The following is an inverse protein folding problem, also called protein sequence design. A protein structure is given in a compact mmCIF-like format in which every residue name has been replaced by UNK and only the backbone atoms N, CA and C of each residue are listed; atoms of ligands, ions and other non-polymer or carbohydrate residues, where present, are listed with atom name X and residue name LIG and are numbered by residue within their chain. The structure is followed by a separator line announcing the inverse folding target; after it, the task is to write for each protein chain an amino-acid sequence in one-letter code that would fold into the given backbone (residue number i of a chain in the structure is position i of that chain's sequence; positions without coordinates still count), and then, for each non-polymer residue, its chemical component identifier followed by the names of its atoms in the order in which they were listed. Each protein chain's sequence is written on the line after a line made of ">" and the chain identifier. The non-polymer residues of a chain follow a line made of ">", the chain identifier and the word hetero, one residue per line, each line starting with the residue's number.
data_IF_849292875211
#
_entry.id   IF_849292875211
#
_cell.length_a   1.000
_cell.length_b   1.000
_cell.length_c   1.000
_cell.angle_alpha   90.00
_cell.angle_beta   90.00
_cell.angle_gamma   90.00
#
_symmetry.space_group_name_H-M   'P 1'
#
loop_
_entity.id
_entity.type
_entity.pdbx_description
1 polymer ?
#
# COMPACT_ATOMS: atom_id res chain seq x y z
N UNK A 1 7.10 15.00 -17.54
CA UNK A 1 6.27 14.95 -16.62
C UNK A 1 7.25 13.38 -15.94
N UNK A 2 7.87 13.27 -14.79
CA UNK A 2 8.69 12.02 -14.16
C UNK A 2 7.61 11.21 -14.08
N UNK A 3 8.21 9.53 -13.71
CA UNK A 3 7.19 8.64 -12.98
C UNK A 3 7.06 9.02 -11.62
N UNK A 4 7.73 9.13 -10.77
CA UNK A 4 7.35 10.08 -9.65
C UNK A 4 6.06 10.66 -9.37
N UNK A 5 5.90 11.97 -10.78
CA UNK A 5 4.90 12.78 -11.09
C UNK A 5 3.72 11.44 -11.77
N UNK A 6 3.80 11.02 -12.29
CA UNK A 6 2.78 9.73 -12.56
C UNK A 6 2.26 9.22 -11.22
N UNK A 7 3.08 8.28 -10.71
CA UNK A 7 2.50 7.95 -9.31
C UNK A 7 2.03 9.08 -8.46
N UNK A 8 2.64 10.20 -8.28
CA UNK A 8 1.88 10.78 -7.28
C UNK A 8 0.59 11.51 -7.81
N UNK A 9 0.45 11.86 -9.07
CA UNK A 9 -0.96 12.35 -10.13
C UNK A 9 -1.70 11.00 -9.30
N UNK A 10 -1.25 10.14 -9.71
CA UNK A 10 -2.54 8.49 -10.15
C UNK A 10 -3.04 8.40 -8.27
N UNK A 11 -1.99 8.77 -7.45
CA UNK A 11 -2.43 8.38 -6.11
C UNK A 11 -3.01 9.30 -5.82
N UNK A 12 -2.90 10.95 -5.74
CA UNK A 12 -4.05 12.02 -5.48
C UNK A 12 -5.19 11.98 -6.08
N UNK A 13 -5.91 10.75 -7.22
CA UNK A 13 -7.13 11.08 -7.82
C UNK A 13 -7.67 9.46 -6.73
N UNK A 14 -7.11 9.40 -5.30
CA UNK A 14 -7.84 8.21 -4.85
C UNK A 14 -7.72 8.81 -3.00
N UNK A 15 -7.08 9.74 -2.93
CA UNK A 15 -7.03 10.16 -1.66
C UNK A 15 -8.00 9.80 -0.61
N UNK A 16 -9.70 10.25 -1.17
CA UNK A 16 -10.57 9.95 -0.25
C UNK A 16 -10.65 8.49 0.53
N UNK A 17 -10.21 7.59 -0.25
CA UNK A 17 -10.52 6.37 0.41
C UNK A 17 -8.87 5.52 0.68
N UNK A 18 -8.27 6.70 1.29
CA UNK A 18 -7.44 6.36 2.60
C UNK A 18 -7.77 5.96 4.13
N UNK A 19 -7.02 5.04 4.50
CA UNK A 19 -6.99 4.70 5.73
C UNK A 19 -6.03 4.53 6.81
N UNK A 20 -6.38 5.23 7.91
CA UNK A 20 -5.09 5.70 8.55
C UNK A 20 -4.59 4.54 9.01
N UNK A 21 -3.47 3.92 9.30
CA UNK A 21 -3.08 3.02 9.46
C UNK A 21 -2.46 2.88 10.76
N UNK A 22 -1.67 3.70 11.00
CA UNK A 22 -0.47 4.19 12.21
C UNK A 22 -0.06 5.65 12.62
N UNK A 23 0.35 6.32 13.63
CA UNK A 23 1.31 6.84 14.08
C UNK A 23 2.72 6.58 14.80
N UNK A 24 3.71 7.93 14.93
CA UNK A 24 4.62 7.33 15.09
C UNK A 24 4.27 7.19 16.93
N UNK A 25 5.29 6.28 16.89
CA UNK A 25 4.84 5.99 18.37
C UNK A 25 3.77 4.99 19.23
N UNK A 26 3.29 4.69 17.99
CA UNK A 26 2.43 3.80 18.62
C UNK A 26 2.38 2.52 18.13
N UNK A 27 1.69 1.67 18.73
CA UNK A 27 1.67 0.13 19.02
C UNK A 27 0.62 -0.05 17.57
N UNK A 28 0.81 -0.88 16.48
CA UNK A 28 -0.61 -1.56 16.04
C UNK A 28 -1.53 -2.18 16.09
N UNK A 29 -2.21 -1.39 15.79
CA UNK A 29 -3.74 -1.96 16.53
C UNK A 29 -4.23 -2.71 15.64
N UNK A 30 -4.10 -4.05 15.24
CA UNK A 30 -4.73 -4.84 14.31
C UNK A 30 -6.05 -4.91 14.40
N UNK A 31 -6.77 -5.13 15.21
CA UNK A 31 -8.20 -4.99 14.93
C UNK A 31 -8.77 -3.82 14.44
N UNK A 32 -8.26 -2.83 15.16
CA UNK A 32 -8.91 -1.32 14.39
C UNK A 32 -8.56 -1.42 13.01
N UNK A 33 -7.35 -1.86 12.75
CA UNK A 33 -7.35 -1.35 11.38
C UNK A 33 -7.69 -2.03 10.33
N UNK A 34 -8.17 -3.11 10.75
CA UNK A 34 -9.02 -4.44 9.98
C UNK A 34 -10.45 -3.87 9.77
N UNK A 35 -11.04 -3.30 10.87
CA UNK A 35 -12.50 -3.08 10.67
C UNK A 35 -12.43 -1.75 10.44
N UNK A 36 -11.47 -0.80 10.08
CA UNK A 36 -11.43 0.43 8.82
C UNK A 36 -11.64 -0.33 7.79
N UNK A 37 -10.71 -1.02 7.52
CA UNK A 37 -10.92 -1.75 6.40
C UNK A 37 -12.24 -2.28 5.74
N UNK A 38 -12.44 -3.14 6.68
CA UNK A 38 -13.71 -3.82 6.32
C UNK A 38 -15.42 -2.76 6.44
N UNK A 39 -14.87 -1.85 7.14
CA UNK A 39 -15.70 -0.68 6.53
C UNK A 39 -15.52 0.01 5.60
N UNK A 40 -14.56 0.54 5.20
CA UNK A 40 -14.38 1.22 3.79
C UNK A 40 -14.42 0.47 3.12
N UNK A 41 -14.41 -0.66 2.60
CA UNK A 41 -15.09 -1.80 1.58
C UNK A 41 -16.51 -2.64 1.58
N UNK A 42 -17.20 -2.51 2.82
CA UNK A 42 -18.28 -2.39 3.10
C UNK A 42 -19.29 -2.05 2.08
N UNK A 43 -20.18 -3.05 1.24
CA UNK A 43 -21.43 -2.78 0.58
C UNK A 43 -20.96 -2.49 -0.84
N UNK A 44 -19.56 -2.19 -1.03
CA UNK A 44 -19.25 -2.00 -2.08
C UNK A 44 -19.00 -3.80 -3.58
N UNK A 45 -19.60 -3.39 -3.97
CA UNK A 45 -19.37 -4.55 -4.97
C UNK A 45 -17.74 -4.45 -6.11
N UNK A 46 -17.05 -5.40 -5.68
CA UNK A 46 -15.42 -5.48 -6.76
C UNK A 46 -15.25 -6.68 -6.31
N UNK A 47 -14.79 -7.10 -8.00
CA UNK A 47 -13.77 -8.99 -7.59
C UNK A 47 -12.30 -8.27 -7.79
N UNK A 48 -11.75 -7.50 -7.69
CA UNK A 48 -10.28 -7.05 -7.24
C UNK A 48 -9.87 -5.73 -6.79
N UNK A 49 -8.75 -5.55 -6.02
CA UNK A 49 -8.63 -4.46 -5.49
C UNK A 49 -7.14 -3.88 -5.65
N UNK A 50 -6.82 -2.74 -5.76
CA UNK A 50 -4.96 -2.58 -5.76
C UNK A 50 -5.38 -2.14 -4.08
N UNK A 51 -4.20 -2.62 -2.92
CA UNK A 51 -3.74 -1.72 -2.08
C UNK A 51 -2.74 -0.84 -1.88
N UNK A 52 -2.14 -0.17 -1.53
CA UNK A 52 -0.98 0.95 -1.39
C UNK A 52 -0.74 0.99 0.03
N UNK A 53 -0.09 0.14 0.80
CA UNK A 53 1.11 1.18 2.26
C UNK A 53 1.91 2.18 1.77
N UNK A 54 1.43 3.50 2.36
CA UNK A 54 2.48 4.33 1.99
C UNK A 54 3.29 5.21 3.55
N UNK A 55 3.77 5.23 3.04
CA UNK A 55 5.07 6.03 4.30
C UNK A 55 4.75 7.81 4.81
N UNK A 56 4.75 8.52 5.35
CA UNK A 56 4.43 9.57 5.44
C UNK A 56 6.25 10.29 5.51
N UNK A 57 6.89 11.17 4.70
CA UNK A 57 8.26 11.44 4.90
C UNK A 57 8.17 12.97 4.85
N UNK A 58 9.29 13.80 4.86
CA UNK A 58 9.26 15.15 4.94
C UNK A 58 9.21 15.44 3.45
N UNK A 59 9.47 14.62 2.32
CA UNK A 59 9.35 14.83 0.92
C UNK A 59 7.47 14.95 0.56
N UNK A 60 6.69 14.33 1.49
CA UNK A 60 5.38 14.00 1.48
C UNK A 60 4.75 12.57 1.20
N UNK A 61 3.80 12.11 1.64
CA UNK A 61 3.57 10.46 1.09
C UNK A 61 4.10 9.83 0.05
N UNK A 62 5.22 8.81 0.15
CA UNK A 62 5.38 7.64 -0.89
C UNK A 62 5.09 6.09 -0.36
N UNK A 63 4.77 5.38 -1.34
CA UNK A 63 4.32 4.73 -1.40
C UNK A 63 5.40 3.43 -1.12
N UNK A 64 4.98 2.74 -0.44
CA UNK A 64 6.00 1.38 0.31
C UNK A 64 5.99 0.29 0.04
N UNK A 65 4.73 -0.03 -0.25
CA UNK A 65 3.97 -1.59 -0.52
C UNK A 65 2.66 -1.78 -1.43
N UNK A 66 2.69 -2.18 -2.45
CA UNK A 66 1.63 -1.78 -3.60
C UNK A 66 1.42 -3.83 -4.00
N UNK A 67 0.08 -3.97 -3.85
CA UNK A 67 -0.42 -5.18 -4.22
C UNK A 67 -2.02 -5.41 -4.33
N UNK A 68 -2.23 -6.23 -4.72
CA UNK A 68 -3.90 -6.75 -5.43
C UNK A 68 -4.24 -8.33 -4.42
N UNK A 69 -5.45 -7.80 -4.20
CA UNK A 69 -6.36 -8.87 -3.47
C UNK A 69 -7.71 -8.40 -3.95
N UNK A 70 -8.33 -9.77 -3.83
CA UNK A 70 -9.83 -9.70 -3.78
C UNK A 70 -10.56 -10.05 -2.56
N UNK A 71 -9.74 -9.99 -1.51
CA UNK A 71 -9.92 -9.94 -0.11
C UNK A 71 -8.94 -9.21 0.63
N UNK A 72 -9.48 -7.88 0.60
CA UNK A 72 -8.42 -6.71 0.87
C UNK A 72 -8.16 -7.29 2.80
N UNK A 73 -9.42 -7.26 3.35
CA UNK A 73 -9.49 -7.67 4.84
C UNK A 73 -8.71 -8.91 5.59
N UNK A 74 -8.67 -10.05 4.30
CA UNK A 74 -7.99 -11.04 5.16
C UNK A 74 -6.61 -10.75 4.73
N UNK A 75 -6.00 -10.77 3.99
CA UNK A 75 -5.29 -10.33 3.06
C UNK A 75 -3.97 -9.33 4.22
N UNK A 76 -4.84 -8.07 4.38
CA UNK A 76 -4.17 -7.02 5.50
C UNK A 76 -3.92 -7.43 6.86
N UNK A 77 -4.71 -8.69 7.22
CA UNK A 77 -4.86 -8.80 8.34
C UNK A 77 -3.82 -10.43 8.52
N UNK A 78 -3.41 -10.82 7.59
CA UNK A 78 -1.66 -11.52 7.33
C UNK A 78 -0.87 -10.67 6.94
N UNK A 79 -0.60 -9.76 6.65
CA UNK A 79 0.20 -8.42 6.65
C UNK A 79 0.54 -8.16 8.22
N UNK A 80 -0.45 -7.73 9.10
CA UNK A 80 -0.62 -7.21 9.81
C UNK A 80 0.16 -8.28 10.95
N UNK A 81 -0.63 -9.42 10.69
CA UNK A 81 0.14 -10.56 12.09
C UNK A 81 1.86 -10.79 11.34
N UNK A 82 2.02 -10.99 9.97
CA UNK A 82 3.08 -11.17 9.42
C UNK A 82 4.39 -10.07 10.55
N UNK A 83 4.12 -8.60 10.43
CA UNK A 83 4.67 -7.92 10.77
C UNK A 83 4.78 -7.31 12.40
N UNK A 84 3.93 -8.09 12.65
CA UNK A 84 3.87 -8.00 14.41
C UNK A 84 4.88 -9.40 15.20
N UNK A 85 4.31 -10.62 13.92
CA UNK A 85 5.14 -11.81 13.90
C UNK A 85 6.24 -12.54 13.71
N UNK A 86 7.07 -11.34 12.97
CA UNK A 86 8.13 -11.47 12.55
C UNK A 86 8.56 -12.43 12.02
N UNK A 87 9.09 -13.00 11.37
CA UNK A 87 10.20 -14.62 10.22
C UNK A 87 9.82 -14.09 9.34
N UNK A 88 11.40 -13.93 8.33
CA UNK A 88 12.00 -14.09 6.59
C UNK A 88 11.33 -12.80 6.18
N UNK A 89 10.03 -12.71 5.27
CA UNK A 89 9.56 -12.22 4.47
C UNK A 89 8.95 -10.46 4.92
N UNK A 90 8.61 -10.44 6.36
CA UNK A 90 8.73 -9.11 7.17
C UNK A 90 9.64 -8.63 7.90
N UNK A 91 10.76 -8.90 7.57
CA UNK A 91 12.26 -8.72 8.51
C UNK A 91 12.49 -7.19 8.00
N UNK A 92 12.34 -7.14 6.82
CA UNK A 92 12.45 -5.76 6.17
C UNK A 92 11.43 -4.69 6.37
N UNK A 93 10.21 -5.29 6.57
CA UNK A 93 9.22 -4.11 6.63
C UNK A 93 9.21 -3.91 8.23
N UNK A 94 9.83 -4.95 8.77
CA UNK A 94 10.06 -4.34 11.05
C UNK A 94 11.01 -3.59 10.89
N UNK A 95 11.98 -3.32 9.82
CA UNK A 95 13.30 -2.72 9.89
C UNK A 95 13.07 -1.28 9.41
N UNK A 96 11.90 -1.26 8.42
CA UNK A 96 11.66 0.12 7.80
C UNK A 96 10.63 0.63 8.97
N UNK A 97 9.48 -0.15 9.58
CA UNK A 97 8.46 0.54 9.77
C UNK A 97 8.22 0.34 11.53
N UNK A 98 9.42 -0.21 12.41
CA UNK A 98 9.06 0.17 13.26
C UNK A 98 10.68 0.17 14.40
N UNK A 99 10.24 0.12 15.48
CA UNK A 99 11.35 1.00 16.55
C UNK A 99 11.55 -0.96 16.87
N UNK A 100 12.79 -0.51 17.87
CA UNK A 100 13.09 -2.17 18.60
C UNK A 100 12.34 -2.40 19.65
N UNK A 101 11.49 -1.69 20.00
CA UNK A 101 10.58 -1.58 20.86
C UNK A 101 9.19 -2.28 20.60
N UNK A 102 9.12 -2.44 18.87
CA UNK A 102 7.74 -2.69 18.20
C UNK A 102 6.89 -1.39 17.94
N UNK A 103 7.48 -0.25 18.33
CA UNK A 103 6.70 0.98 18.23
C UNK A 103 6.79 0.98 16.70
N UNK A 104 5.32 1.91 16.44
CA UNK A 104 5.89 2.58 14.67
C UNK A 104 6.82 3.72 14.79
N UNK A 105 8.10 3.60 13.82
CA UNK A 105 8.88 4.29 13.94
C UNK A 105 8.55 5.81 12.79
N UNK A 106 7.57 5.60 11.67
CA UNK A 106 6.85 6.40 10.94
C UNK A 106 5.44 6.11 10.39
N UNK A 107 4.72 7.18 10.70
CA UNK A 107 3.14 7.47 10.05
C UNK A 107 3.09 6.83 8.94
N UNK A 108 2.11 5.76 8.71
CA UNK A 108 2.03 4.73 8.10
C UNK A 108 0.21 4.73 7.67
N UNK A 109 -0.54 5.05 6.24
CA UNK A 109 -2.38 4.81 5.99
C UNK A 109 -1.91 3.92 4.63
N UNK A 110 -3.43 3.21 4.67
CA UNK A 110 -3.26 2.66 3.26
C UNK A 110 -4.42 3.07 2.47
N UNK A 111 -4.29 3.24 1.25
CA UNK A 111 -5.02 3.13 0.12
C UNK A 111 -5.41 1.92 -0.19
N UNK A 112 -6.66 1.76 -0.55
CA UNK A 112 -7.42 0.79 -1.31
C UNK A 112 -8.69 0.78 -2.23
N UNK A 113 -7.77 0.84 -4.02
CA UNK A 113 -8.68 1.53 -4.54
C UNK A 113 -9.49 0.15 -5.62
N UNK A 114 -10.79 0.16 -5.33
CA UNK A 114 -11.29 -1.12 -5.93
C UNK A 114 -11.15 -1.12 -7.67
N UNK A 115 -11.84 -2.67 -8.09
CA UNK A 115 -11.31 -2.41 -9.79
C UNK A 115 -12.40 -1.57 -10.50
N UNK A 116 -14.08 -0.93 -9.50
CA UNK A 116 -14.66 -0.67 -9.81
C UNK A 116 -14.52 0.96 -9.72
N UNK A 117 -13.61 1.45 -9.52
CA UNK A 117 -13.06 2.59 -9.35
C UNK A 117 -12.13 3.40 -10.27
N UNK A 118 -11.47 2.37 -10.46
CA UNK A 118 -10.53 2.09 -11.50
C UNK A 118 -10.90 2.35 -12.68
N UNK A 119 -10.59 4.40 -13.21
CA UNK A 119 -11.43 5.21 -14.55
C UNK A 119 -9.98 5.45 -15.58
N UNK A 120 -8.77 5.71 -15.05
CA UNK A 120 -7.41 5.46 -15.45
C UNK A 120 -6.13 5.09 -14.95
N UNK A 121 -5.43 4.32 -16.05
CA UNK A 121 -4.39 3.91 -15.84
C UNK A 121 -3.20 4.93 -15.22
N UNK A 122 -2.31 4.20 -14.37
CA UNK A 122 -1.19 5.43 -13.79
C UNK A 122 -0.51 6.14 -14.99
N UNK A 123 0.26 4.95 -16.46
CA UNK A 123 0.57 5.51 -17.44
C UNK A 123 -0.61 5.87 -18.67
N UNK A 124 -0.74 7.05 -19.39
CA UNK A 124 -1.37 7.35 -20.22
C UNK A 124 -1.29 6.01 -21.14
N UNK A 125 -2.34 5.79 -21.91
CA UNK A 125 -2.45 4.89 -23.26
C UNK A 125 -2.21 3.49 -23.13
N UNK A 126 -2.32 2.97 -21.47
CA UNK A 126 -1.88 1.65 -21.16
C UNK A 126 -3.09 1.17 -21.06
N UNK A 127 -3.55 -0.37 -20.83
CA UNK A 127 -4.84 -1.16 -20.12
C UNK A 127 -4.79 -0.63 -18.48
N UNK A 128 -6.29 -0.62 -18.63
CA UNK A 128 -6.82 -0.06 -16.98
C UNK A 128 -7.33 -1.14 -16.51
N UNK A 129 -6.90 -2.38 -16.48
CA UNK A 129 -7.00 -3.86 -15.67
C UNK A 129 -6.46 -3.72 -14.52
N UNK A 130 -7.14 -3.95 -13.53
CA UNK A 130 -6.51 -4.07 -11.88
C UNK A 130 -5.38 -4.91 -12.50
N UNK A 131 -4.76 -5.98 -13.07
CA UNK A 131 -3.32 -6.47 -13.01
C UNK A 131 -2.05 -5.33 -13.61
N UNK A 132 -2.83 -4.74 -14.75
CA UNK A 132 -2.18 -3.80 -15.35
C UNK A 132 -1.47 -2.77 -14.91
N UNK A 133 -2.70 -2.24 -13.46
CA UNK A 133 -2.61 -0.78 -13.08
C UNK A 133 -1.26 -1.45 -11.68
N UNK A 134 -1.47 -2.65 -11.38
CA UNK A 134 -0.59 -2.73 -10.30
C UNK A 134 0.77 -3.06 -10.30
N UNK A 135 0.75 -3.31 -11.50
CA UNK A 135 2.19 -3.97 -12.48
C UNK A 135 2.94 -2.36 -12.99
N UNK A 136 1.88 -1.49 -13.36
CA UNK A 136 2.14 -0.17 -13.66
C UNK A 136 2.74 0.60 -12.36
N UNK A 137 2.11 0.80 -11.65
CA UNK A 137 2.11 0.76 -9.59
C UNK A 137 3.59 0.88 -9.24
N UNK A 138 3.59 -0.51 -9.38
CA UNK A 138 5.13 -1.52 -8.91
C UNK A 138 5.93 -0.82 -9.42
N UNK A 139 6.48 -0.39 -11.23
CA UNK A 139 7.47 -0.41 -11.97
C UNK A 139 7.62 1.13 -11.37
N UNK A 140 6.46 2.03 -11.75
CA UNK A 140 6.78 3.20 -11.53
C UNK A 140 7.24 3.81 -9.99
N UNK A 141 6.96 3.13 -9.08
CA UNK A 141 7.27 3.08 -7.70
C UNK A 141 9.07 2.82 -7.53
N UNK A 142 8.70 1.51 -8.05
CA UNK A 142 10.50 0.88 -8.27
C UNK A 142 11.59 1.95 -8.62
N UNK A 143 11.14 2.80 -9.80
CA UNK A 143 12.19 3.66 -9.84
C UNK A 143 11.81 5.00 -9.21
N UNK A 144 10.89 5.31 -8.79
CA UNK A 144 10.77 6.33 -7.85
C UNK A 144 10.99 6.28 -6.60
N UNK A 145 10.91 5.15 -6.05
CA UNK A 145 11.52 4.91 -4.75
C UNK A 145 12.20 3.42 -3.75
N UNK A 146 13.29 3.18 -4.97
CA UNK A 146 14.21 2.02 -4.51
C UNK A 146 14.31 1.90 -3.25
N UNK A 147 15.24 2.22 -2.82
CA UNK A 147 15.52 2.21 -0.94
C UNK A 147 14.27 1.60 -0.28
N UNK A 148 12.86 2.50 0.01
CA UNK A 148 11.68 2.26 0.41
C UNK A 148 10.78 1.42 0.04
N UNK A 149 10.44 0.90 -0.91
CA UNK A 149 9.81 -0.26 -1.37
C UNK A 149 10.05 -1.18 -1.36
N UNK A 150 9.27 -2.09 -0.28
CA UNK A 150 8.93 -3.62 0.27
C UNK A 150 8.04 -4.41 -0.46
N UNK A 151 7.69 -4.09 -1.67
CA UNK A 151 7.77 -5.06 -2.85
C UNK A 151 8.99 -5.75 -3.01
N UNK A 152 9.08 -7.49 -2.33
CA UNK A 152 9.97 -8.30 -2.93
C UNK A 152 10.50 -8.17 -4.04
N UNK A 153 11.41 -8.44 -4.28
CA UNK A 153 11.85 -8.57 -5.84
C UNK A 153 11.41 -9.38 -6.52
N UNK A 154 10.43 -8.99 -7.20
CA UNK A 154 9.28 -9.84 -8.94
C UNK A 154 10.82 -9.59 -10.07
N UNK A 155 12.53 -8.74 -9.64
CA UNK A 155 13.38 -9.03 -10.41
C UNK A 155 14.11 -10.55 -10.54
N UNK A 156 13.48 -11.48 -9.58
CA UNK A 156 14.15 -12.87 -10.11
C UNK A 156 13.73 -13.13 -11.49
N UNK A 157 13.59 -12.33 -12.86
CA UNK A 157 13.92 -13.10 -13.44
C UNK A 157 14.19 -14.76 -13.81
#
# INVERSE_FOLDING_TARGET
>A
MTKKDLLIRWMAAYEQIVIPFSTIDYKINVLNIIQMIAEKTAGMSFEDSIYILRMWTDEGCIPIYIGRSNAPVTRWKSHLTGLIGGKKLYSRWQRLLLTEDGLMNQRVDLMIVLDSMIKKPPIPGFPCTIGAVEYQLVSLASDAYPATLLNHEGNRR
#
